data_IF_306064022517
#
_entry.id   IF_306064022517
#
_cell.length_a   1.000
_cell.length_b   1.000
_cell.length_c   1.000
_cell.angle_alpha   90.00
_cell.angle_beta   90.00
_cell.angle_gamma   90.00
#
_symmetry.space_group_name_H-M   'P 1'
#
loop_
_entity.id
_entity.type
_entity.pdbx_description
1 polymer ?
#
# COMPACT_ATOMS: atom_id res chain seq x y z
N UNK A 1 -28.64 33.06 29.63
CA UNK A 1 -27.85 33.55 28.55
C UNK A 1 -26.91 31.53 28.56
N UNK A 2 -27.55 30.99 27.63
CA UNK A 2 -27.03 29.33 27.73
C UNK A 2 -25.70 29.23 27.12
N UNK A 3 -24.74 29.29 26.95
CA UNK A 3 -23.67 29.02 25.85
C UNK A 3 -23.41 27.50 25.42
N UNK A 4 -24.28 27.43 24.22
CA UNK A 4 -24.25 26.06 23.36
C UNK A 4 -22.78 26.56 23.11
N UNK A 5 -22.61 25.17 23.58
CA UNK A 5 -21.51 24.19 22.59
C UNK A 5 -22.36 23.38 21.99
N UNK A 6 -21.56 23.89 20.64
CA UNK A 6 -21.70 23.34 19.16
C UNK A 6 -21.08 22.00 19.49
N UNK A 7 -21.87 21.11 19.91
CA UNK A 7 -20.89 19.41 19.59
C UNK A 7 -21.13 19.25 18.61
N UNK A 8 -19.76 19.91 17.97
CA UNK A 8 -19.30 19.17 16.61
C UNK A 8 -19.11 18.14 16.54
N UNK A 9 -20.14 17.30 16.13
CA UNK A 9 -19.54 15.91 15.70
C UNK A 9 -18.63 15.93 15.04
N UNK A 10 -17.66 15.23 15.38
CA UNK A 10 -16.14 14.99 15.16
C UNK A 10 -16.39 13.63 14.19
N UNK A 11 -17.28 13.85 12.93
CA UNK A 11 -17.86 12.58 11.58
C UNK A 11 -16.49 11.84 11.52
N UNK A 12 -16.02 10.53 12.37
CA UNK A 12 -15.32 9.50 12.12
C UNK A 12 -15.24 9.20 10.53
N UNK A 13 -13.92 10.04 10.48
CA UNK A 13 -13.74 9.77 9.01
C UNK A 13 -13.54 8.13 8.22
N UNK A 14 -13.72 7.81 6.87
CA UNK A 14 -14.18 7.07 6.31
C UNK A 14 -12.77 6.85 5.36
N UNK A 15 -11.76 6.31 5.44
CA UNK A 15 -10.54 6.15 5.00
C UNK A 15 -10.72 4.93 4.10
N UNK A 16 -10.70 4.84 2.46
CA UNK A 16 -9.99 3.71 1.77
C UNK A 16 -8.61 3.84 0.95
N UNK A 17 -8.18 2.78 1.18
CA UNK A 17 -6.90 2.71 0.26
C UNK A 17 -6.94 1.78 -0.92
N UNK A 18 -6.62 1.83 -1.73
CA UNK A 18 -7.27 1.36 -2.97
C UNK A 18 -5.45 0.50 -3.50
N UNK A 19 -5.13 -1.03 -4.02
CA UNK A 19 -3.91 -1.09 -4.05
C UNK A 19 -3.84 -1.95 -5.06
N UNK A 20 -3.74 -1.76 -6.56
CA UNK A 20 -3.69 -3.04 -7.96
C UNK A 20 -2.72 -4.22 -7.49
N UNK A 21 -3.44 -5.68 -7.26
CA UNK A 21 -2.55 -6.72 -7.38
C UNK A 21 -1.96 -7.26 -8.53
N UNK A 22 -0.39 -6.95 -8.30
CA UNK A 22 0.42 -7.26 -9.09
C UNK A 22 0.49 -6.45 -10.35
N UNK A 23 0.29 -5.34 -9.77
CA UNK A 23 0.04 -4.41 -11.25
C UNK A 23 0.46 -4.11 -12.51
N UNK A 24 2.24 -4.55 -12.37
CA UNK A 24 2.76 -4.50 -13.80
C UNK A 24 2.79 -5.54 -14.60
N UNK A 25 3.32 -6.80 -14.00
CA UNK A 25 2.60 -8.26 -14.43
C UNK A 25 1.06 -8.60 -13.73
N UNK A 26 0.07 -7.90 -13.74
CA UNK A 26 -1.03 -8.00 -14.28
C UNK A 26 -1.51 -7.21 -15.74
N UNK A 27 -0.70 -6.03 -15.78
CA UNK A 27 -1.22 -5.71 -17.28
C UNK A 27 -0.55 -6.39 -18.38
N UNK A 28 0.40 -7.08 -18.42
CA UNK A 28 1.56 -8.19 -19.21
C UNK A 28 0.32 -9.08 -19.74
N UNK A 29 -0.24 -9.61 -18.01
CA UNK A 29 -1.35 -10.91 -18.31
C UNK A 29 -2.33 -10.28 -19.17
N UNK A 30 -3.23 -9.53 -18.70
CA UNK A 30 -4.18 -8.82 -19.57
C UNK A 30 -3.61 -8.80 -20.82
N UNK A 31 -2.49 -8.11 -21.39
CA UNK A 31 -2.35 -7.91 -23.14
C UNK A 31 -1.72 -8.61 -23.79
N UNK A 32 -1.35 -9.94 -22.66
CA UNK A 32 -1.00 -11.12 -23.48
C UNK A 32 -1.48 -12.11 -22.68
N UNK A 33 -2.67 -12.63 -22.68
CA UNK A 33 -3.08 -14.16 -22.12
C UNK A 33 -2.02 -15.02 -21.86
N UNK A 34 -0.97 -15.87 -22.96
CA UNK A 34 -0.35 -17.07 -22.78
C UNK A 34 0.63 -16.73 -21.37
N UNK A 35 0.41 -15.27 -21.13
CA UNK A 35 1.26 -15.00 -19.24
C UNK A 35 1.24 -15.59 -18.32
N UNK A 36 -0.60 -15.93 -18.58
CA UNK A 36 -0.95 -16.16 -17.27
C UNK A 36 -0.97 -16.78 -16.12
N UNK A 37 -0.66 -18.19 -16.77
CA UNK A 37 -0.69 -19.07 -15.85
C UNK A 37 0.51 -19.77 -15.45
N UNK A 38 1.52 -18.89 -16.24
CA UNK A 38 3.32 -19.12 -16.07
C UNK A 38 4.20 -17.96 -14.93
N UNK A 39 4.98 -18.53 -14.50
CA UNK A 39 5.56 -17.61 -13.64
C UNK A 39 6.41 -16.44 -14.54
N UNK A 40 5.83 -15.53 -14.07
CA UNK A 40 6.11 -13.98 -14.28
C UNK A 40 6.61 -13.15 -13.22
N UNK A 41 8.06 -11.79 -13.96
CA UNK A 41 8.22 -10.99 -13.21
C UNK A 41 8.73 -10.34 -14.60
N UNK A 42 8.41 -8.77 -14.00
CA UNK A 42 8.82 -7.21 -14.46
C UNK A 42 9.65 -7.20 -13.64
N UNK A 43 10.59 -6.85 -14.56
CA UNK A 43 12.49 -6.61 -13.76
C UNK A 43 13.62 -6.26 -14.65
N UNK A 44 14.80 -5.98 -14.36
CA UNK A 44 15.80 -5.89 -15.44
C UNK A 44 16.44 -7.47 -15.50
N UNK A 45 17.52 -7.37 -16.60
CA UNK A 45 18.28 -8.94 -16.62
C UNK A 45 18.91 -8.94 -15.76
N UNK A 46 19.64 -9.88 -15.43
CA UNK A 46 20.71 -10.75 -14.69
C UNK A 46 21.93 -10.35 -14.82
N UNK A 47 22.11 -9.76 -16.41
CA UNK A 47 23.35 -9.35 -16.65
C UNK A 47 23.40 -8.25 -16.40
N UNK A 48 22.65 -6.82 -16.57
CA UNK A 48 22.38 -5.37 -16.07
C UNK A 48 22.40 -5.41 -14.63
N UNK A 49 21.97 -6.51 -13.67
CA UNK A 49 22.57 -6.39 -12.19
C UNK A 49 21.04 -6.07 -11.65
N UNK A 50 19.99 -6.24 -12.43
CA UNK A 50 18.42 -5.90 -12.57
C UNK A 50 17.98 -6.33 -11.23
N UNK A 51 17.00 -6.07 -11.03
CA UNK A 51 16.19 -6.34 -9.78
C UNK A 51 14.42 -6.76 -10.26
N UNK A 52 13.85 -7.25 -9.31
CA UNK A 52 12.52 -7.77 -9.43
C UNK A 52 11.66 -6.44 -8.86
N UNK A 53 11.17 -5.75 -9.98
CA UNK A 53 9.87 -4.66 -9.67
C UNK A 53 8.78 -5.52 -9.00
N UNK A 54 8.01 -6.47 -9.57
CA UNK A 54 6.48 -6.76 -9.14
C UNK A 54 7.04 -8.62 -9.97
N UNK A 55 6.10 -9.79 -9.61
CA UNK A 55 5.89 -10.62 -9.70
C UNK A 55 5.06 -10.97 -9.73
N UNK A 56 3.86 -12.11 -10.47
CA UNK A 56 2.53 -12.71 -10.48
C UNK A 56 2.67 -13.57 -9.29
N UNK A 57 1.36 -14.03 -8.85
CA UNK A 57 1.19 -14.64 -7.99
C UNK A 57 1.67 -16.13 -8.47
N UNK A 58 1.72 -16.97 -9.51
CA UNK A 58 2.34 -18.25 -9.81
C UNK A 58 3.94 -18.21 -9.62
N UNK A 59 4.65 -16.75 -10.02
CA UNK A 59 5.94 -16.68 -9.10
C UNK A 59 6.46 -16.25 -7.93
N UNK A 60 4.98 -16.13 -7.23
CA UNK A 60 5.49 -15.54 -6.01
C UNK A 60 5.23 -17.11 -5.50
N UNK A 61 4.93 -17.81 -5.71
CA UNK A 61 4.84 -19.26 -4.80
C UNK A 61 5.79 -20.15 -4.93
N UNK A 62 6.96 -19.75 -5.58
CA UNK A 62 8.62 -19.80 -5.86
C UNK A 62 8.98 -19.15 -4.62
N UNK A 63 8.50 -18.09 -3.76
CA UNK A 63 8.67 -16.81 -3.06
C UNK A 63 9.80 -16.18 -3.58
N UNK A 64 9.53 -15.95 -5.34
CA UNK A 64 10.47 -14.58 -5.85
C UNK A 64 9.19 -13.35 -5.35
N UNK A 65 9.61 -12.19 -4.97
CA UNK A 65 9.25 -10.99 -4.46
C UNK A 65 9.68 -9.61 -5.09
N UNK A 66 9.21 -9.08 -5.01
CA UNK A 66 9.26 -7.38 -5.31
C UNK A 66 11.08 -6.91 -4.67
N UNK A 67 11.83 -5.76 -5.14
CA UNK A 67 13.14 -5.88 -5.16
C UNK A 67 14.01 -6.72 -4.49
N UNK A 68 13.87 -8.13 -4.97
CA UNK A 68 14.91 -9.08 -5.21
C UNK A 68 15.50 -9.03 -6.07
N UNK A 69 17.05 -9.37 -6.06
CA UNK A 69 17.90 -9.40 -7.21
C UNK A 69 17.61 -10.87 -8.43
N UNK A 70 17.57 -10.30 -9.75
CA UNK A 70 17.06 -11.28 -10.61
C UNK A 70 17.35 -12.16 -10.65
N UNK A 71 18.60 -12.21 -10.27
CA UNK A 71 20.26 -13.37 -10.03
C UNK A 71 19.02 -14.60 -9.10
N UNK A 72 18.52 -14.19 -7.91
CA UNK A 72 18.14 -14.61 -6.55
C UNK A 72 16.86 -15.42 -7.00
N UNK A 73 16.11 -14.11 -7.96
CA UNK A 73 14.66 -14.74 -8.63
C UNK A 73 14.43 -16.23 -9.61
N UNK A 74 15.74 -15.61 -10.34
CA UNK A 74 16.25 -16.83 -11.16
C UNK A 74 16.44 -18.35 -10.51
N UNK A 75 17.13 -18.70 -9.33
CA UNK A 75 17.64 -19.74 -8.60
C UNK A 75 16.67 -20.33 -8.03
N UNK A 76 15.48 -19.24 -7.37
CA UNK A 76 13.96 -19.89 -6.57
C UNK A 76 13.21 -20.20 -8.09
N UNK A 77 13.19 -19.76 -9.01
CA UNK A 77 12.15 -20.50 -10.11
C UNK A 77 13.02 -20.44 -11.23
N UNK A 78 14.05 -21.10 -11.72
CA UNK A 78 14.52 -21.14 -12.81
C UNK A 78 13.84 -21.12 -14.49
N UNK A 79 12.52 -21.19 -14.37
CA UNK A 79 11.53 -21.06 -15.63
C UNK A 79 10.94 -19.74 -15.32
N UNK A 80 10.98 -18.70 -14.66
CA UNK A 80 11.35 -17.26 -14.58
C UNK A 80 11.01 -16.59 -15.82
N UNK A 81 9.74 -16.45 -16.16
CA UNK A 81 9.70 -15.29 -17.49
C UNK A 81 9.85 -13.66 -16.79
N UNK A 82 10.80 -13.11 -17.47
CA UNK A 82 11.23 -12.14 -17.65
C UNK A 82 10.84 -11.08 -18.31
N UNK A 83 10.02 -9.62 -18.22
CA UNK A 83 10.18 -9.00 -19.28
C UNK A 83 10.44 -7.41 -18.54
N UNK A 84 10.84 -6.37 -19.58
CA UNK A 84 11.50 -5.14 -19.43
C UNK A 84 10.71 -4.26 -18.59
N UNK A 85 9.42 -4.42 -18.58
CA UNK A 85 8.31 -3.07 -18.92
C UNK A 85 7.61 -2.60 -19.41
N UNK A 86 6.71 -2.05 -19.86
CA UNK A 86 5.90 -1.34 -20.61
C UNK A 86 5.36 -0.14 -19.92
N UNK A 87 6.06 1.22 -19.36
CA UNK A 87 5.72 1.96 -18.16
C UNK A 87 4.61 3.23 -18.75
N UNK A 88 4.63 3.09 -20.26
CA UNK A 88 3.64 4.13 -20.89
C UNK A 88 2.07 3.02 -20.89
N UNK A 89 1.90 1.93 -20.75
CA UNK A 89 0.73 1.39 -20.12
C UNK A 89 0.13 0.74 -19.02
N UNK A 90 1.85 1.09 -18.26
CA UNK A 90 1.09 1.59 -16.91
C UNK A 90 0.98 2.25 -16.49
N UNK A 91 1.34 3.40 -17.05
CA UNK A 91 0.70 5.15 -16.60
C UNK A 91 -0.79 5.16 -17.24
N UNK A 92 -1.42 4.28 -18.11
CA UNK A 92 -2.30 4.83 -19.32
C UNK A 92 -3.68 3.67 -17.69
N UNK A 93 -2.91 2.92 -17.48
CA UNK A 93 -3.75 2.13 -16.60
C UNK A 93 -3.98 3.08 -15.32
N UNK A 94 -3.07 3.56 -14.81
CA UNK A 94 -2.93 4.12 -14.08
C UNK A 94 -4.14 5.22 -13.72
N UNK A 95 -3.87 6.18 -15.20
CA UNK A 95 -4.58 7.06 -14.82
C UNK A 95 -6.38 6.60 -14.85
N UNK A 96 -6.71 5.86 -15.99
CA UNK A 96 -7.72 4.90 -15.68
C UNK A 96 -8.43 4.72 -14.69
N UNK A 97 -7.71 4.33 -13.83
CA UNK A 97 -7.71 3.95 -12.24
C UNK A 97 -7.91 5.48 -11.69
N UNK A 98 -7.49 6.71 -11.86
CA UNK A 98 -7.72 7.60 -10.98
C UNK A 98 -9.10 8.54 -11.34
N UNK A 99 -9.11 8.42 -12.46
CA UNK A 99 -10.50 8.76 -13.13
C UNK A 99 -11.62 8.01 -12.52
N UNK A 100 -11.53 6.73 -12.38
CA UNK A 100 -12.35 5.31 -11.54
C UNK A 100 -12.58 6.23 -10.25
N UNK A 101 -11.49 6.42 -9.14
CA UNK A 101 -11.91 7.07 -8.37
C UNK A 101 -12.47 8.66 -7.84
N UNK A 102 -12.23 9.21 -9.05
CA UNK A 102 -12.53 10.92 -9.22
C UNK A 102 -14.15 10.76 -9.18
N UNK A 103 -14.65 9.50 -9.88
CA UNK A 103 -16.01 9.34 -9.67
C UNK A 103 -17.19 8.95 -8.26
N UNK A 104 -16.10 9.08 -7.19
CA UNK A 104 -16.77 8.59 -5.89
C UNK A 104 -16.16 9.57 -4.75
N UNK A 105 -15.01 10.13 -4.93
CA UNK A 105 -14.73 11.76 -4.18
C UNK A 105 -13.92 12.23 -4.94
N UNK A 106 -13.25 13.69 -4.75
CA UNK A 106 -12.36 13.98 -5.23
C UNK A 106 -11.19 14.63 -4.27
N UNK A 107 -10.81 13.88 -3.05
CA UNK A 107 -10.35 13.74 -1.94
C UNK A 107 -9.50 12.32 -2.02
N UNK A 108 -8.61 12.50 -2.90
CA UNK A 108 -7.67 11.41 -3.57
C UNK A 108 -6.22 11.81 -3.57
N UNK A 109 -5.24 10.84 -2.82
CA UNK A 109 -4.28 11.31 -2.73
C UNK A 109 -3.25 9.44 -3.66
N UNK A 110 -2.68 10.09 -4.65
CA UNK A 110 -2.07 8.79 -4.92
C UNK A 110 -0.52 8.92 -4.21
N UNK A 111 -0.10 7.56 -3.71
CA UNK A 111 1.48 7.53 -3.44
C UNK A 111 1.93 6.84 -4.35
N UNK A 112 1.45 5.89 -5.54
CA UNK A 112 1.97 5.52 -6.62
C UNK A 112 1.27 5.58 -8.13
N UNK A 113 1.95 4.57 -9.10
CA UNK A 113 0.91 4.33 -10.26
C UNK A 113 -0.22 3.20 -9.97
N UNK A 114 -0.06 2.89 -8.84
CA UNK A 114 -1.05 1.27 -8.72
C UNK A 114 -1.83 1.65 -7.38
N UNK A 115 -1.50 2.41 -6.11
CA UNK A 115 -1.71 2.68 -4.91
C UNK A 115 -2.67 4.30 -4.70
N UNK A 116 -3.51 4.41 -4.31
CA UNK A 116 -4.26 5.83 -3.55
C UNK A 116 -5.07 5.80 -1.94
N UNK A 117 -5.00 6.68 -1.45
CA UNK A 117 -5.96 6.59 -0.47
C UNK A 117 -7.08 7.54 -1.02
N UNK A 118 -8.45 7.55 -1.05
CA UNK A 118 -9.39 8.16 -0.71
C UNK A 118 -10.44 8.20 0.22
N UNK A 119 -10.78 9.84 0.94
CA UNK A 119 -11.28 10.29 1.75
C UNK A 119 -12.98 10.30 1.62
N UNK A 120 -13.55 9.43 1.87
CA UNK A 120 -15.52 9.25 1.43
C UNK A 120 -16.02 9.43 2.56
N UNK A 121 -15.54 9.91 3.30
CA UNK A 121 -16.35 10.58 4.94
C UNK A 121 -17.88 11.70 4.76
N UNK A 122 -17.92 11.80 3.40
CA UNK A 122 -18.71 12.87 3.53
C UNK A 122 -19.57 12.49 1.70
N UNK A 123 -18.56 11.23 1.35
CA UNK A 123 -19.32 10.56 -0.19
C UNK A 123 -20.99 10.02 0.74
N UNK A 124 -21.65 10.99 -0.44
CA UNK A 124 -23.77 9.69 -0.61
C UNK A 124 -23.14 8.43 -1.04
N UNK A 125 -22.92 8.78 -1.80
CA UNK A 125 -22.29 7.21 -2.56
C UNK A 125 -22.67 6.07 -2.35
N UNK A 126 -23.18 5.21 -2.75
CA UNK A 126 -23.40 3.87 -1.96
C UNK A 126 -24.06 3.98 -0.29
N UNK A 127 -24.83 5.20 -0.18
CA UNK A 127 -25.65 5.53 0.97
C UNK A 127 -24.62 6.06 2.09
N UNK A 128 -23.44 5.81 1.60
CA UNK A 128 -21.86 6.66 1.98
C UNK A 128 -21.12 5.61 2.71
N UNK A 129 -21.93 4.19 2.33
CA UNK A 129 -20.75 3.21 2.90
C UNK A 129 -19.90 2.96 2.72
N UNK A 130 -18.38 3.31 3.04
CA UNK A 130 -17.07 3.41 2.37
C UNK A 130 -16.71 1.59 1.84
N UNK A 131 -17.53 0.46 2.59
CA UNK A 131 -17.38 -1.09 2.00
C UNK A 131 -18.41 -1.02 0.91
N UNK A 132 -19.15 -0.75 0.35
CA UNK A 132 -19.34 -0.95 -0.30
C UNK A 132 -18.97 0.25 -1.80
N UNK A 133 -19.01 1.48 -1.80
CA UNK A 133 -17.28 2.40 -2.58
C UNK A 133 -16.34 1.41 -3.24
N UNK A 134 -15.85 0.93 -1.51
CA UNK A 134 -14.56 0.00 -2.12
C UNK A 134 -14.85 -1.12 -3.06
N UNK A 135 -15.87 -1.93 -2.62
CA UNK A 135 -16.30 -3.27 -3.59
C UNK A 135 -16.85 -2.87 -4.87
N UNK A 136 -17.36 -1.16 -5.05
CA UNK A 136 -17.82 -0.57 -6.77
C UNK A 136 -16.63 -0.26 -7.18
N UNK A 137 -15.82 0.24 -6.73
CA UNK A 137 -14.66 0.79 -7.45
C UNK A 137 -13.71 -0.66 -8.01
N UNK A 138 -13.40 -1.81 -7.20
CA UNK A 138 -12.54 -2.36 -7.42
C UNK A 138 -13.34 -3.45 -8.38
N UNK A 139 -14.81 -3.62 -8.56
CA UNK A 139 -15.78 -4.35 -9.78
C UNK A 139 -15.62 -3.03 -11.04
N UNK A 140 -15.80 -2.02 -10.88
CA UNK A 140 -15.22 -1.48 -11.68
C UNK A 140 -14.26 -0.99 -12.74
N UNK A 141 -13.24 -1.24 -11.56
CA UNK A 141 -11.76 -1.52 -11.89
C UNK A 141 -11.69 -2.62 -12.58
N UNK A 142 -12.61 -3.60 -12.65
CA UNK A 142 -12.48 -5.02 -13.24
C UNK A 142 -12.84 -5.18 -14.20
N UNK A 143 -14.10 -4.76 -14.40
CA UNK A 143 -15.08 -4.28 -15.56
C UNK A 143 -14.48 -3.71 -17.11
N UNK A 144 -14.01 -2.71 -16.65
CA UNK A 144 -13.36 -1.24 -17.44
C UNK A 144 -11.96 -1.76 -17.97
N UNK A 145 -10.93 -2.08 -16.78
CA UNK A 145 -9.94 -2.81 -17.25
C UNK A 145 -9.07 -3.90 -17.30
N UNK A 146 -10.17 -4.90 -16.92
CA UNK A 146 -9.71 -6.58 -16.94
C UNK A 146 -8.80 -6.60 -16.14
N UNK A 147 -8.69 -5.60 -15.02
CA UNK A 147 -7.28 -5.82 -13.84
C UNK A 147 -7.70 -6.15 -12.37
N UNK A 148 -7.67 -6.86 -10.90
CA UNK A 148 -7.85 -6.82 -10.06
C UNK A 148 -7.14 -5.80 -9.23
N UNK A 149 -7.76 -5.12 -8.21
CA UNK A 149 -7.26 -4.45 -7.27
C UNK A 149 -8.27 -5.11 -5.61
N UNK A 150 -7.27 -4.61 -4.59
CA UNK A 150 -7.28 -5.23 -3.39
C UNK A 150 -7.95 -3.75 -2.44
N UNK A 151 -8.58 -3.69 -1.57
CA UNK A 151 -8.74 -2.53 -0.97
C UNK A 151 -8.97 -2.83 0.72
N UNK A 152 -8.52 -1.47 1.19
CA UNK A 152 -8.26 -1.80 2.82
C UNK A 152 -9.14 -0.11 3.31
N UNK A 153 -10.54 -0.26 4.60
CA UNK A 153 -11.33 0.59 4.79
C UNK A 153 -10.97 0.71 6.31
N UNK A 154 -10.51 1.92 6.75
CA UNK A 154 -10.18 2.22 7.94
C UNK A 154 -10.64 3.57 8.84
N UNK A 155 -10.46 4.15 9.48
CA UNK A 155 -10.77 5.07 10.29
C UNK A 155 -9.91 6.10 9.45
N UNK A 156 -8.04 5.86 9.52
CA UNK A 156 -7.23 6.22 9.66
C UNK A 156 -6.44 5.66 7.94
N UNK A 157 -5.45 6.28 7.58
CA UNK A 157 -4.59 6.06 6.67
C UNK A 157 -3.93 4.94 6.14
N UNK A 158 -2.92 4.94 7.76
CA UNK A 158 -1.96 3.80 7.98
C UNK A 158 -3.11 2.47 8.24
N UNK A 159 -3.84 2.40 8.70
CA UNK A 159 -5.03 1.09 9.17
C UNK A 159 -5.30 0.56 7.53
N UNK A 160 -5.73 1.79 7.00
CA UNK A 160 -6.43 1.10 5.67
C UNK A 160 -5.52 0.81 4.51
N UNK A 161 -4.33 1.04 4.92
CA UNK A 161 -2.97 0.48 3.41
C UNK A 161 -2.51 -0.66 4.40
N UNK A 162 -2.63 -1.03 5.89
CA UNK A 162 -2.53 -2.44 6.32
C UNK A 162 -3.81 -3.36 5.99
N UNK A 163 -5.07 -2.96 6.24
CA UNK A 163 -6.23 -3.58 5.69
C UNK A 163 -6.22 -3.97 4.11
N UNK A 164 -5.56 -2.57 3.16
CA UNK A 164 -6.20 -3.45 1.88
C UNK A 164 -4.86 -4.72 1.34
N UNK A 165 -3.69 -4.98 2.32
CA UNK A 165 -3.36 -6.56 2.13
C UNK A 165 -3.80 -7.55 3.06
N UNK A 166 -4.50 -7.39 4.02
CA UNK A 166 -4.80 -8.35 4.60
C UNK A 166 -6.09 -9.32 3.60
N UNK A 167 -6.71 -9.09 3.00
CA UNK A 167 -7.29 -10.14 1.67
C UNK A 167 -6.99 -10.44 0.59
N UNK A 168 -5.93 -9.80 -0.30
CA UNK A 168 -5.56 -9.71 -1.45
C UNK A 168 -4.93 -11.60 -1.85
N UNK A 169 -4.93 -11.95 -3.17
CA UNK A 169 -5.89 -10.57 -3.90
C UNK A 169 -7.08 -10.18 -4.61
N UNK A 170 -8.02 -9.33 -5.19
CA UNK A 170 -8.95 -9.43 -5.42
C UNK A 170 -9.75 -9.55 -4.36
N UNK A 171 -9.80 -8.96 -3.05
CA UNK A 171 -10.71 -8.83 -1.57
C UNK A 171 -10.20 -7.71 -1.21
N UNK A 172 -10.91 -7.38 0.09
CA UNK A 172 -11.03 -6.53 0.93
C UNK A 172 -11.09 -6.52 2.25
N UNK A 173 -10.60 -5.75 2.97
CA UNK A 173 -11.02 -5.92 4.61
C UNK A 173 -11.19 -4.47 5.41
N UNK A 174 -12.51 -4.36 6.48
CA UNK A 174 -12.78 -3.18 6.79
C UNK A 174 -12.21 -3.38 8.50
N UNK A 175 -11.47 -2.15 8.75
CA UNK A 175 -11.14 -1.84 10.59
C UNK A 175 -12.23 -1.09 10.71
N UNK A 176 -13.28 -1.29 11.55
CA UNK A 176 -14.51 -0.54 11.97
C UNK A 176 -14.05 0.04 13.24
N UNK A 177 -14.53 1.21 13.76
CA UNK A 177 -13.50 2.16 14.79
C UNK A 177 -13.60 1.45 15.93
N UNK A 178 -14.80 0.34 16.24
CA UNK A 178 -14.76 -0.29 17.74
C UNK A 178 -13.73 -1.83 17.44
N UNK A 179 -12.92 -1.90 16.45
CA UNK A 179 -12.31 -3.04 16.31
C UNK A 179 -10.79 -2.59 16.25
N UNK A 180 -10.69 -0.90 16.19
CA UNK A 180 -9.29 -0.53 15.91
C UNK A 180 -8.31 -0.80 17.21
N UNK A 181 -8.77 -0.70 18.54
CA UNK A 181 -7.93 -0.70 19.43
C UNK A 181 -7.30 -2.25 20.06
N UNK A 182 -8.40 -3.24 19.63
CA UNK A 182 -7.95 -4.49 19.74
C UNK A 182 -7.05 -4.90 18.93
N UNK A 183 -7.38 -4.45 17.11
CA UNK A 183 -6.35 -4.41 16.25
C UNK A 183 -5.10 -3.85 16.04
N UNK A 184 -5.05 -2.70 16.30
CA UNK A 184 -3.82 -1.80 16.64
C UNK A 184 -2.82 -3.08 17.74
N UNK A 185 -3.52 -3.31 19.19
CA UNK A 185 -2.82 -4.33 20.00
C UNK A 185 -1.17 -5.25 19.84
N UNK A 186 -2.40 -5.91 18.36
CA UNK A 186 -1.96 -7.42 18.17
C UNK A 186 -0.90 -7.07 16.74
N UNK A 187 -1.29 -5.50 16.18
CA UNK A 187 -0.18 -5.47 14.95
C UNK A 187 1.19 -5.35 15.38
N UNK A 188 1.79 -6.29 14.44
CA UNK A 188 3.82 -6.35 14.47
C UNK A 188 4.18 -4.91 13.85
N UNK A 189 4.85 -4.66 14.55
CA UNK A 189 5.45 -3.33 14.16
C UNK A 189 6.19 -3.02 12.88
N UNK A 190 6.75 -4.13 12.54
CA UNK A 190 7.16 -3.80 11.10
C UNK A 190 6.28 -4.50 9.62
N UNK A 191 4.81 -3.67 10.45
CA UNK A 191 3.52 -3.55 9.28
C UNK A 191 3.16 -2.45 9.55
N UNK A 192 3.59 -1.77 9.96
CA UNK A 192 3.46 0.07 10.10
C UNK A 192 4.08 0.68 9.08
N UNK A 193 3.45 1.03 7.79
CA UNK A 193 4.06 1.49 6.66
C UNK A 193 5.10 3.27 7.62
N UNK A 194 6.31 2.88 7.30
CA UNK A 194 7.59 3.20 7.54
C UNK A 194 8.46 2.68 8.57
N UNK A 195 7.69 1.43 9.12
CA UNK A 195 8.66 0.54 9.51
C UNK A 195 9.91 -0.35 8.67
N UNK A 196 10.42 0.03 8.44
CA UNK A 196 11.32 -0.65 7.53
C UNK A 196 12.00 -1.38 8.40
N UNK A 197 13.43 -2.78 7.85
CA UNK A 197 13.74 -3.96 7.97
C UNK A 197 14.88 -2.95 9.26
N UNK A 198 15.72 -2.29 9.02
CA UNK A 198 16.50 -1.84 9.99
C UNK A 198 15.96 -0.90 11.16
N UNK A 199 14.45 -0.24 10.95
CA UNK A 199 14.20 -0.15 12.50
C UNK A 199 13.10 -0.87 13.19
N UNK A 200 12.46 -1.97 12.61
CA UNK A 200 12.25 -3.17 12.34
C UNK A 200 12.91 -4.27 13.57
N UNK A 201 14.61 -3.84 13.47
CA UNK A 201 15.26 -5.03 13.99
C UNK A 201 15.70 -4.15 15.36
N UNK A 202 15.80 -2.83 15.21
CA UNK A 202 16.35 -1.98 16.48
C UNK A 202 15.10 -2.29 17.44
N UNK A 203 13.76 -2.47 16.89
CA UNK A 203 12.75 -2.48 17.86
C UNK A 203 12.66 -3.84 18.43
N UNK A 204 13.01 -4.78 17.80
CA UNK A 204 13.07 -5.92 18.10
C UNK A 204 14.25 -6.66 18.99
N UNK A 205 15.42 -5.85 19.12
CA UNK A 205 16.24 -5.70 20.14
C UNK A 205 16.01 -5.05 21.19
N UNK A 206 15.27 -4.35 21.65
CA UNK A 206 14.56 -3.72 22.46
C UNK A 206 12.98 -4.12 22.98
N UNK A 207 12.88 -5.24 22.43
CA UNK A 207 11.59 -6.76 23.40
C UNK A 207 10.71 -5.84 22.60
N UNK A 208 10.53 -4.72 21.70
CA UNK A 208 9.37 -4.18 21.09
C UNK A 208 8.86 -5.32 19.40
N UNK A 209 8.17 -5.64 19.45
CA UNK A 209 7.73 -6.37 18.04
C UNK A 209 6.23 -6.38 17.50
N UNK A 210 5.34 -5.54 18.59
CA UNK A 210 3.74 -5.39 18.54
C UNK A 210 3.40 -3.79 19.21
N UNK A 211 2.44 -3.13 18.25
CA UNK A 211 2.16 -2.32 19.33
C UNK A 211 1.56 -2.68 20.46
N UNK A 212 1.22 -3.56 20.86
CA UNK A 212 1.14 -3.37 22.20
C UNK A 212 2.47 -3.58 23.22
N UNK A 213 3.29 -3.74 22.43
CA UNK A 213 4.57 -3.45 23.34
C UNK A 213 5.33 -2.40 23.20
N UNK A 214 5.18 -1.77 22.29
CA UNK A 214 5.05 -0.09 22.39
C UNK A 214 4.02 0.76 23.32
N UNK A 215 2.75 0.16 23.06
CA UNK A 215 1.59 0.77 24.55
C UNK A 215 1.97 0.58 25.70
N UNK A 216 2.83 0.04 26.13
CA UNK A 216 3.40 -0.65 27.78
C UNK A 216 4.60 -0.10 27.74
N UNK A 217 5.41 0.72 26.92
CA UNK A 217 6.58 1.53 26.88
C UNK A 217 6.48 3.07 26.76
N UNK A 218 7.21 3.45 27.57
CA UNK A 218 7.45 5.05 28.05
C UNK A 218 7.77 5.58 26.32
N UNK A 219 6.78 6.70 26.60
CA UNK A 219 7.10 7.72 25.43
C UNK A 219 8.44 8.57 25.37
N UNK A 220 8.93 9.03 26.41
CA UNK A 220 10.17 9.47 26.52
C UNK A 220 11.38 8.52 26.15
N UNK A 221 11.67 6.98 26.35
CA UNK A 221 12.18 6.43 26.05
C UNK A 221 12.25 6.49 24.51
N UNK A 222 11.11 6.44 23.91
CA UNK A 222 11.18 6.04 22.44
C UNK A 222 11.41 7.30 21.99
N UNK A 223 11.08 8.96 22.06
CA UNK A 223 11.74 9.87 21.87
C UNK A 223 13.30 10.27 22.02
N UNK A 224 13.80 9.69 23.04
CA UNK A 224 15.47 9.84 23.17
C UNK A 224 15.41 8.84 22.00
N UNK A 225 15.30 7.85 21.63
CA UNK A 225 16.15 6.61 20.77
C UNK A 225 15.76 6.74 19.33
N UNK A 226 14.58 6.89 18.81
CA UNK A 226 13.87 7.84 17.49
C UNK A 226 13.61 8.82 17.03
N UNK A 227 14.08 9.96 18.21
CA UNK A 227 13.64 11.26 17.83
C UNK A 227 12.30 11.29 17.16
N UNK A 228 11.70 12.54 16.12
CA UNK A 228 10.29 12.34 15.34
C UNK A 228 9.87 11.03 15.02
N UNK A 229 10.00 10.15 14.95
CA UNK A 229 10.02 9.13 14.25
C UNK A 229 9.66 8.05 15.61
N UNK A 230 10.03 7.76 16.52
CA UNK A 230 9.37 7.85 17.82
C UNK A 230 8.06 8.25 18.47
N UNK A 231 7.80 9.27 17.98
CA UNK A 231 6.38 10.32 18.18
C UNK A 231 5.09 9.65 17.73
N UNK A 232 6.26 9.19 15.86
CA UNK A 232 5.16 8.59 14.85
C UNK A 232 4.98 7.07 15.25
N UNK A 233 5.93 6.41 15.66
CA UNK A 233 5.70 5.14 16.03
C UNK A 233 4.58 4.62 17.35
N UNK A 234 4.53 6.16 18.56
CA UNK A 234 3.86 5.61 19.76
C UNK A 234 2.32 5.79 18.91
N UNK A 235 2.34 6.66 18.21
CA UNK A 235 1.01 7.26 18.19
C UNK A 235 0.52 6.13 17.30
N UNK A 236 0.96 5.66 16.05
CA UNK A 236 0.40 4.87 15.56
C UNK A 236 0.01 3.15 16.45
N UNK A 237 1.01 3.11 17.49
CA UNK A 237 0.69 2.14 18.26
C UNK A 237 -0.28 2.31 19.29
N UNK A 238 -1.35 3.20 19.01
CA UNK A 238 -2.51 3.78 19.47
C UNK A 238 -3.85 4.04 18.73
N UNK A 239 -3.91 3.46 17.40
CA UNK A 239 -4.11 3.65 16.43
C UNK A 239 -4.70 5.22 15.91
N UNK A 240 -3.89 6.59 16.64
CA UNK A 240 -3.71 7.61 16.16
C UNK A 240 -2.90 7.89 15.03
N UNK A 241 -3.43 8.67 14.11
CA UNK A 241 -2.98 9.19 12.82
C UNK A 241 -3.92 10.43 12.23
N UNK A 242 -3.44 11.08 12.17
CA UNK A 242 -4.49 12.58 12.13
C UNK A 242 -3.44 13.04 10.52
N UNK A 243 -3.19 12.74 10.14
CA UNK A 243 -2.68 12.99 8.43
C UNK A 243 -3.68 12.84 7.67
N UNK A 244 -4.33 14.00 7.17
CA UNK A 244 -5.57 14.07 5.91
C UNK A 244 -4.50 13.92 4.79
N UNK A 245 -5.92 13.55 4.09
CA UNK A 245 -5.73 13.55 2.22
C UNK A 245 -5.82 14.74 1.80
N UNK A 246 -4.56 14.50 0.76
CA UNK A 246 -3.53 15.39 -0.03
C UNK A 246 -3.89 15.35 -1.06
N UNK A 247 -4.48 16.52 -2.05
CA UNK A 247 -4.75 16.09 -3.43
C UNK A 247 -4.02 16.40 -4.48
N UNK A 248 -3.08 17.85 -3.92
CA UNK A 248 -2.26 18.45 -4.92
C UNK A 248 -0.16 18.29 -4.31
N UNK A 249 -0.30 16.59 -4.28
CA UNK A 249 1.37 16.23 -4.03
C UNK A 249 2.29 16.88 -5.57
N UNK A 250 2.45 18.36 -5.01
CA UNK A 250 3.64 18.59 -6.29
C UNK A 250 4.97 17.74 -6.27
N UNK A 251 5.33 17.39 -7.53
CA UNK A 251 6.91 16.55 -7.52
C UNK A 251 7.69 17.80 -7.26
N UNK A 252 8.63 17.30 -6.44
CA UNK A 252 10.00 18.01 -6.21
C UNK A 252 10.86 18.14 -6.52
N UNK A 253 11.09 16.72 -7.12
CA UNK A 253 12.08 16.78 -7.91
C UNK A 253 12.26 15.89 -9.47
N UNK A 254 12.89 16.06 -10.11
CA UNK A 254 13.72 14.42 -11.32
C UNK A 254 14.77 14.06 -11.19
N UNK A 255 14.80 13.04 -11.38
CA UNK A 255 16.36 12.41 -11.36
C UNK A 255 16.12 11.16 -12.52
N UNK A 256 17.06 10.97 -13.24
CA UNK A 256 17.12 10.08 -14.02
C UNK A 256 18.77 9.19 -13.75
N UNK A 257 18.82 7.79 -13.60
CA UNK A 257 19.85 7.31 -13.15
C UNK A 257 20.16 6.35 -14.16
N UNK A 258 21.37 4.98 -13.83
CA UNK A 258 20.94 3.71 -14.42
C UNK A 258 22.89 3.15 -13.78
N UNK A 259 22.64 2.04 -13.33
CA UNK A 259 23.34 1.40 -12.80
C UNK A 259 23.53 0.24 -14.09
N UNK A 260 25.42 0.56 -13.90
CA UNK A 260 25.86 0.07 -15.47
C UNK A 260 25.89 -1.82 -14.99
N UNK A 261 26.33 -2.39 -16.25
CA UNK A 261 26.24 -3.55 -16.04
C UNK A 261 28.38 -4.03 -15.19
N UNK A 262 28.89 -3.50 -15.69
CA UNK A 262 30.40 -3.69 -14.98
C UNK A 262 30.87 -2.35 -14.38
N UNK A 263 31.87 -2.37 -13.53
CA UNK A 263 32.41 -1.33 -13.59
C UNK A 263 33.61 -0.58 -14.53
N UNK A 264 33.30 0.33 -13.92
CA UNK A 264 34.33 1.51 -15.97
C UNK A 264 35.65 1.00 -15.12
N UNK A 265 36.55 0.80 -16.33
CA UNK A 265 37.80 0.51 -16.12
C UNK A 265 38.56 1.69 -15.50
#
# INVERSE_FOLDING_TARGET
MLYGYTVLSLTMRKIIHVDMDCFFAAVEMRDNPALRDIPLAIGGSRVQRGVISTANYPARKFGVRSAMPTATALKLCPHLTLLPGRFDAYKEASNHIREIFSRYTSRIEPLSLDEAYLDVSDSEHCHGSATLIAQEIRQTIERELRLTASAGVAPVKFLAKIASDMNKPNGQFVIAPHQVAEFVRALPLAKIPGVGKVSAAKLENMGLRTCGDVQNSDLAMLLKRFGKFGRILWERSHGIDEREIHNDRQRKSVGVERTLAGRYP
#
